data_IF_117750064254
#
_entry.id   IF_117750064254
#
_cell.length_a   1.000
_cell.length_b   1.000
_cell.length_c   1.000
_cell.angle_alpha   90.00
_cell.angle_beta   90.00
_cell.angle_gamma   90.00
#
_symmetry.space_group_name_H-M   'P 1'
#
loop_
_entity.id
_entity.type
_entity.pdbx_description
1 polymer ?
#
# COMPACT_ATOMS: atom_id res chain seq x y z
N UNK A 1 16.48 -1.02 -2.94
CA UNK A 1 15.39 -0.47 -3.91
C UNK A 1 15.27 -0.50 -5.49
N UNK A 2 13.79 -0.87 -5.67
CA UNK A 2 13.40 -1.07 -7.22
C UNK A 2 12.67 -0.07 -7.92
N UNK A 3 13.27 0.12 -8.79
CA UNK A 3 13.15 1.03 -10.03
C UNK A 3 12.69 0.69 -11.56
N UNK A 4 11.57 1.42 -12.02
CA UNK A 4 11.42 1.09 -13.21
C UNK A 4 11.57 2.74 -14.03
N UNK A 5 11.79 2.99 -15.46
CA UNK A 5 11.52 4.58 -15.75
C UNK A 5 10.53 5.25 -15.74
N UNK A 6 9.14 4.51 -15.04
CA UNK A 6 8.13 5.21 -14.20
C UNK A 6 7.97 5.00 -13.03
N UNK A 7 8.53 4.03 -11.78
CA UNK A 7 7.79 3.78 -10.78
C UNK A 7 9.30 3.46 -9.83
N UNK A 8 8.92 3.95 -8.78
CA UNK A 8 9.92 3.50 -7.85
C UNK A 8 8.97 2.56 -6.92
N UNK A 9 9.91 1.19 -6.33
CA UNK A 9 8.96 0.63 -5.37
C UNK A 9 9.76 0.59 -4.36
N UNK A 10 9.15 0.95 -2.84
CA UNK A 10 9.36 1.08 -1.73
C UNK A 10 8.97 0.30 -0.48
N UNK A 11 9.58 0.00 0.46
CA UNK A 11 8.28 -0.78 2.15
C UNK A 11 7.31 -0.13 1.60
N UNK A 12 6.46 -0.20 2.73
CA UNK A 12 5.44 0.63 3.25
C UNK A 12 5.93 1.72 4.23
N UNK A 13 5.27 2.95 4.27
CA UNK A 13 5.30 3.28 5.81
C UNK A 13 4.41 3.86 6.53
N UNK A 14 4.13 4.02 7.51
CA UNK A 14 2.87 4.95 8.58
C UNK A 14 2.55 5.97 7.56
N UNK A 15 3.10 6.36 6.93
CA UNK A 15 2.84 8.13 5.98
C UNK A 15 1.76 7.67 5.25
N UNK A 16 1.80 6.10 4.62
CA UNK A 16 0.95 5.90 3.66
C UNK A 16 -0.41 5.66 4.04
N UNK A 17 -1.25 5.59 5.18
CA UNK A 17 -2.02 4.89 5.30
C UNK A 17 -3.18 5.81 4.28
N UNK A 18 -3.21 7.50 3.96
CA UNK A 18 -4.18 8.00 3.94
C UNK A 18 -3.80 7.76 1.89
N UNK A 19 -3.07 7.01 1.67
CA UNK A 19 -3.00 6.76 0.33
C UNK A 19 -3.28 5.53 0.32
N UNK A 20 -3.08 4.51 0.83
CA UNK A 20 -3.91 3.06 1.20
C UNK A 20 -5.20 3.28 1.23
N UNK A 21 -5.80 4.52 1.74
CA UNK A 21 -6.95 4.34 2.59
C UNK A 21 -8.27 4.72 1.47
N UNK A 22 -7.30 5.43 -0.05
CA UNK A 22 -8.26 5.69 -1.17
C UNK A 22 -8.17 4.22 -2.21
N UNK A 23 -7.66 3.46 -1.58
CA UNK A 23 -7.43 2.44 -2.59
C UNK A 23 -7.90 1.05 -2.03
N UNK A 24 -8.09 0.83 -0.62
CA UNK A 24 -8.45 -0.54 -0.36
C UNK A 24 -9.85 0.15 0.45
N UNK A 25 -10.17 1.09 0.22
CA UNK A 25 -11.93 1.37 0.90
C UNK A 25 -12.60 1.83 -0.31
N UNK A 26 -12.24 1.63 -1.66
CA UNK A 26 -12.69 1.76 -3.13
C UNK A 26 -13.25 1.16 -3.51
N UNK A 27 -15.03 0.81 -3.57
CA UNK A 27 -15.07 -0.49 -3.62
C UNK A 27 -15.44 -0.83 -5.27
N UNK A 28 -14.97 -0.08 -5.86
CA UNK A 28 -14.58 -1.22 -7.58
C UNK A 28 -12.87 -1.74 -7.67
N UNK A 29 -11.87 -1.39 -6.65
CA UNK A 29 -10.59 -1.39 -6.31
C UNK A 29 -11.15 -3.10 -5.55
N UNK A 30 -11.65 -2.82 -4.78
CA UNK A 30 -11.82 -4.07 -3.59
C UNK A 30 -13.12 -5.46 -3.82
N UNK A 31 -13.59 -4.72 -5.33
CA UNK A 31 -14.78 -5.54 -5.77
C UNK A 31 -14.08 -7.22 -6.12
N UNK A 32 -13.07 -7.59 -6.03
CA UNK A 32 -12.92 -8.89 -6.14
C UNK A 32 -12.60 -9.39 -4.31
N UNK A 33 -12.22 -8.39 -3.65
CA UNK A 33 -12.42 -8.83 -2.06
C UNK A 33 -13.09 -9.00 -1.48
N UNK A 34 -13.17 -9.05 -0.04
CA UNK A 34 -15.03 -9.55 0.70
C UNK A 34 -14.98 -8.01 1.33
N UNK A 35 -15.23 -6.64 0.37
CA UNK A 35 -15.23 -5.79 -0.17
C UNK A 35 -14.79 -4.78 0.65
N UNK A 36 -14.85 -3.39 0.62
CA UNK A 36 -14.14 -2.10 0.69
C UNK A 36 -13.85 -2.04 2.14
N UNK A 37 -12.38 -2.01 2.84
CA UNK A 37 -12.24 -1.51 4.29
C UNK A 37 -12.88 -0.39 4.70
N UNK A 38 -13.06 -0.63 6.00
CA UNK A 38 -12.71 0.68 6.68
C UNK A 38 -11.58 0.98 7.06
N UNK A 39 -11.70 2.51 8.36
CA UNK A 39 -10.49 2.96 8.58
C UNK A 39 -9.31 2.15 9.57
N UNK A 40 -10.29 1.20 10.07
CA UNK A 40 -9.68 0.19 11.35
C UNK A 40 -9.03 -0.51 10.51
N UNK A 41 -9.88 -1.27 9.16
CA UNK A 41 -8.78 -2.72 8.61
C UNK A 41 -7.80 -2.05 7.56
N UNK A 42 -8.18 -0.54 7.13
CA UNK A 42 -6.84 0.11 6.77
C UNK A 42 -5.39 0.21 7.45
N UNK A 43 -5.94 0.32 8.77
CA UNK A 43 -4.90 0.34 10.07
C UNK A 43 -4.01 -1.03 10.21
N UNK A 44 -4.97 -1.84 10.64
CA UNK A 44 -4.88 -3.49 11.01
C UNK A 44 -4.29 -4.03 9.26
N UNK A 45 -4.46 -3.97 8.38
CA UNK A 45 -3.66 -3.88 7.07
C UNK A 45 -2.36 -3.66 6.77
N UNK A 46 -1.80 -2.18 6.62
CA UNK A 46 -0.69 -1.34 7.29
C UNK A 46 0.35 -2.30 8.20
N UNK A 47 -0.15 -1.88 9.60
CA UNK A 47 0.57 -3.30 10.54
C UNK A 47 1.08 -4.46 10.27
N UNK A 48 0.17 -5.25 9.48
CA UNK A 48 0.55 -6.78 9.13
C UNK A 48 1.68 -6.17 7.95
N UNK A 49 1.48 -5.05 7.33
CA UNK A 49 2.00 -5.26 6.12
C UNK A 49 3.86 -4.84 6.91
N UNK A 50 3.80 -3.76 7.47
CA UNK A 50 5.05 -3.35 8.23
C UNK A 50 5.73 -4.72 9.06
N UNK A 51 4.72 -5.33 9.65
CA UNK A 51 5.04 -6.75 10.51
C UNK A 51 5.66 -7.76 9.68
N UNK A 52 5.23 -7.76 8.27
CA UNK A 52 5.98 -8.86 7.14
C UNK A 52 7.26 -8.74 7.08
N UNK A 53 7.46 -7.37 6.89
CA UNK A 53 8.90 -6.93 6.74
C UNK A 53 9.72 -7.17 7.37
N UNK A 54 9.56 -7.34 9.10
CA UNK A 54 10.38 -7.63 9.86
C UNK A 54 10.15 -9.00 10.11
N UNK A 55 9.43 -10.03 10.04
CA UNK A 55 9.06 -11.07 9.93
C UNK A 55 10.12 -11.89 8.96
N UNK A 56 10.09 -11.42 7.74
CA UNK A 56 10.17 -11.88 6.62
C UNK A 56 11.14 -11.21 5.79
N UNK A 57 11.49 -9.85 5.84
CA UNK A 57 12.74 -9.37 5.39
C UNK A 57 12.13 -9.02 3.65
N UNK A 58 10.75 -9.33 3.16
CA UNK A 58 9.81 -8.55 2.13
C UNK A 58 8.10 -8.95 2.73
N UNK A 59 7.86 -7.94 1.90
CA UNK A 59 6.37 -8.16 1.45
C UNK A 59 5.68 -7.33 0.88
N UNK A 60 4.63 -6.63 0.31
CA UNK A 60 3.86 -5.85 -0.16
C UNK A 60 5.13 -4.59 -0.71
N UNK A 61 5.03 -3.53 -1.78
CA UNK A 61 5.54 -2.35 -1.78
C UNK A 61 4.98 -1.57 -2.27
N UNK A 62 5.33 -0.23 -1.75
CA UNK A 62 4.10 0.94 -2.45
C UNK A 62 4.83 1.07 -3.61
N UNK A 63 4.35 1.39 -4.76
CA UNK A 63 4.49 1.64 -5.86
C UNK A 63 4.02 3.03 -6.02
N UNK A 64 5.11 3.72 -6.20
CA UNK A 64 5.42 5.27 -6.18
C UNK A 64 5.67 5.84 -7.85
N UNK A 65 4.73 6.91 -8.10
CA UNK A 65 5.12 7.53 -9.47
C UNK A 65 6.22 8.39 -9.55
N UNK A 66 7.03 8.32 -10.15
CA UNK A 66 8.50 9.01 -10.31
C UNK A 66 8.11 10.74 -10.40
N UNK A 67 6.98 11.00 -11.18
CA UNK A 67 6.70 11.92 -11.93
C UNK A 67 5.79 13.62 -11.12
N UNK A 68 5.07 12.73 -9.94
CA UNK A 68 4.64 13.12 -8.94
C UNK A 68 5.33 12.94 -7.43
N UNK A 69 5.44 11.69 -7.26
CA UNK A 69 5.66 11.05 -5.95
C UNK A 69 4.68 10.50 -5.29
N UNK A 70 3.41 10.32 -6.08
CA UNK A 70 2.26 9.95 -5.59
C UNK A 70 2.51 8.31 -5.51
N UNK A 71 1.98 7.85 -4.70
CA UNK A 71 1.64 6.28 -4.13
C UNK A 71 0.54 5.83 -4.88
N UNK A 72 0.53 4.81 -6.08
CA UNK A 72 -0.19 4.60 -6.50
C UNK A 72 -0.67 3.18 -6.92
N UNK A 73 -0.31 2.31 -5.58
CA UNK A 73 -0.50 0.91 -5.58
C UNK A 73 0.58 0.22 -4.06
#
# INVERSE_FOLDING_TARGET
MIETKRLYLRELQPSDREALSKILQDEQTMYAYEGAFNDIEVQAWLDKQLKSYQRNGFGLWAAVLKETGEMIG
#
